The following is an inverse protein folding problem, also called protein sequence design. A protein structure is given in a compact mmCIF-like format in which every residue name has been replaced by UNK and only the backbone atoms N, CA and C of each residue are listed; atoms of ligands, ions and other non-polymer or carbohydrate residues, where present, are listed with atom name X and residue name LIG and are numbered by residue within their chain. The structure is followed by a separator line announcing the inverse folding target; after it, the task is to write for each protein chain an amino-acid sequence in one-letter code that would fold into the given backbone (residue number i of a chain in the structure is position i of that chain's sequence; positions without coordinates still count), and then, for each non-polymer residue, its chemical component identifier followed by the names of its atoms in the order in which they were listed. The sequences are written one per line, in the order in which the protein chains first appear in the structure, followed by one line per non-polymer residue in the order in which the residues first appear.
data_IF_036675318192
#
_entry.id   IF_036675318192
#
_cell.length_a   1.000
_cell.length_b   1.000
_cell.length_c   1.000
_cell.angle_alpha   90.00
_cell.angle_beta   90.00
_cell.angle_gamma   90.00
#
_symmetry.space_group_name_H-M   'P 1'
#
loop_
_entity.id
_entity.type
_entity.pdbx_description
1 polymer ?
#
# COMPACT_ATOMS: atom_id res chain seq x y z
N UNK A 1 67.82 14.14 -40.95
CA UNK A 1 66.50 13.38 -42.07
C UNK A 1 65.08 13.23 -40.84
N UNK A 2 64.09 14.51 -40.58
CA UNK A 2 63.32 13.74 -41.82
C UNK A 2 63.01 12.59 -41.33
N UNK A 3 61.61 12.31 -40.72
CA UNK A 3 60.41 12.77 -40.54
C UNK A 3 59.24 11.56 -40.98
N UNK A 4 58.39 11.84 -39.75
CA UNK A 4 56.94 11.16 -39.69
C UNK A 4 56.94 10.23 -39.17
N UNK A 5 55.46 9.72 -38.69
CA UNK A 5 54.00 9.31 -38.34
C UNK A 5 54.14 7.96 -38.29
N UNK A 6 53.42 7.21 -37.52
CA UNK A 6 51.55 7.68 -37.09
C UNK A 6 51.19 6.64 -36.58
N UNK A 7 50.03 6.85 -35.52
CA UNK A 7 49.23 5.48 -34.87
C UNK A 7 49.88 4.75 -33.83
N UNK A 8 49.21 4.77 -33.10
CA UNK A 8 47.84 4.33 -32.37
C UNK A 8 47.59 4.80 -31.04
N UNK A 9 46.14 5.24 -31.59
CA UNK A 9 45.08 6.39 -30.28
C UNK A 9 45.12 5.08 -29.07
N UNK A 10 45.30 5.46 -27.55
CA UNK A 10 44.89 4.87 -26.80
C UNK A 10 44.85 5.74 -25.32
N UNK A 11 44.48 7.25 -25.72
CA UNK A 11 43.81 7.60 -24.83
C UNK A 11 41.86 7.84 -24.85
N UNK A 12 41.06 7.75 -24.29
CA UNK A 12 39.44 7.45 -24.83
C UNK A 12 39.20 8.37 -23.92
N UNK A 13 38.98 9.73 -24.36
CA UNK A 13 38.30 10.59 -23.63
C UNK A 13 36.95 10.33 -23.22
N UNK A 14 36.25 10.65 -22.20
CA UNK A 14 34.94 10.61 -21.30
C UNK A 14 33.90 10.54 -22.27
N UNK A 15 32.89 10.19 -22.64
CA UNK A 15 31.53 10.18 -23.07
C UNK A 15 30.78 10.57 -21.88
N UNK A 16 30.72 12.02 -21.60
CA UNK A 16 29.73 12.64 -20.71
C UNK A 16 28.23 12.18 -21.17
N UNK A 17 27.89 11.06 -20.31
CA UNK A 17 26.67 10.61 -20.50
C UNK A 17 25.48 11.33 -20.04
N UNK A 18 25.19 13.10 -20.74
CA UNK A 18 24.39 13.52 -20.37
C UNK A 18 22.85 13.57 -20.06
N UNK A 19 22.28 12.52 -18.65
CA UNK A 19 21.26 12.47 -18.16
C UNK A 19 20.23 13.19 -18.74
N UNK A 20 18.84 12.90 -18.74
CA UNK A 20 18.11 14.18 -18.58
C UNK A 20 17.96 14.48 -17.42
N UNK A 21 17.89 15.79 -16.77
CA UNK A 21 17.38 15.70 -15.42
C UNK A 21 15.69 16.40 -16.19
N UNK A 22 15.55 15.47 -15.54
CA UNK A 22 13.81 15.53 -15.96
C UNK A 22 13.55 16.32 -14.50
N UNK A 23 13.42 17.68 -14.45
CA UNK A 23 13.08 18.71 -13.40
C UNK A 23 11.17 18.48 -13.03
N UNK A 24 11.19 17.30 -12.00
CA UNK A 24 10.52 17.15 -11.38
C UNK A 24 10.10 19.18 -10.84
N UNK A 25 9.11 19.47 -11.80
CA UNK A 25 8.55 20.17 -11.02
C UNK A 25 7.81 20.49 -9.77
N UNK A 26 8.76 21.13 -8.73
CA UNK A 26 8.32 20.37 -7.30
C UNK A 26 7.11 21.47 -7.35
N UNK A 27 5.54 20.83 -7.41
CA UNK A 27 4.63 21.40 -7.13
C UNK A 27 4.42 21.52 -5.77
N UNK A 28 5.01 22.96 -5.33
CA UNK A 28 4.30 23.17 -3.66
C UNK A 28 2.85 22.95 -3.89
N UNK A 29 2.37 21.66 -3.09
CA UNK A 29 1.02 21.81 -2.57
C UNK A 29 1.05 23.06 -1.81
N UNK A 30 0.40 23.78 -1.96
CA UNK A 30 -0.53 25.11 -1.07
C UNK A 30 -0.50 23.87 0.58
N UNK A 31 -0.50 24.27 1.43
CA UNK A 31 -0.92 23.59 2.91
C UNK A 31 -2.41 23.98 2.49
N UNK A 32 -3.16 23.37 1.63
CA UNK A 32 -4.63 23.18 2.43
C UNK A 32 -5.21 22.22 3.12
N UNK A 33 -5.93 22.74 3.85
CA UNK A 33 -5.68 21.92 5.25
C UNK A 33 -6.44 20.41 4.70
N UNK A 34 -5.46 19.35 4.37
CA UNK A 34 -6.40 18.04 3.74
C UNK A 34 -6.57 17.63 5.12
N UNK A 35 -8.08 17.02 5.30
CA UNK A 35 -8.60 16.43 6.21
C UNK A 35 -7.72 14.81 6.14
N UNK A 36 -7.51 14.28 7.73
CA UNK A 36 -7.21 12.90 7.74
C UNK A 36 -7.85 12.18 6.85
N UNK A 37 -9.34 12.32 6.25
CA UNK A 37 -9.81 11.24 5.68
C UNK A 37 -9.56 11.72 3.92
N UNK A 38 -8.98 12.90 3.71
CA UNK A 38 -8.82 13.22 1.97
C UNK A 38 -7.02 12.24 1.87
N UNK A 39 -6.11 12.81 2.76
CA UNK A 39 -5.04 12.24 3.16
C UNK A 39 -5.12 10.55 3.43
N UNK A 40 -6.37 9.88 4.00
CA UNK A 40 -6.06 8.56 3.61
C UNK A 40 -6.78 8.19 2.47
N UNK A 41 -7.91 8.60 1.61
CA UNK A 41 -8.61 7.99 1.09
C UNK A 41 -8.18 6.93 0.15
N UNK A 42 -6.83 6.57 -0.35
CA UNK A 42 -6.43 6.06 -1.17
C UNK A 42 -6.28 4.66 -0.02
N UNK A 43 -6.00 4.01 1.16
CA UNK A 43 -5.49 3.86 2.00
C UNK A 43 -7.24 2.84 2.28
N UNK A 44 -8.60 4.13 2.62
CA UNK A 44 -9.45 4.17 2.40
C UNK A 44 -10.07 2.76 1.82
N UNK A 45 -10.25 2.83 0.57
CA UNK A 45 -10.39 2.19 -0.53
C UNK A 45 -9.80 0.55 -0.65
N UNK A 46 -8.74 0.89 -0.32
CA UNK A 46 -7.79 -0.51 -0.43
C UNK A 46 -8.62 -1.02 0.20
N UNK A 47 -8.57 -0.85 2.08
CA UNK A 47 -9.36 -1.36 2.85
C UNK A 47 -11.08 -1.92 2.29
N UNK A 48 -11.61 -1.00 1.98
CA UNK A 48 -12.80 -1.36 1.44
C UNK A 48 -13.29 -2.12 0.63
N UNK A 49 -11.97 -2.46 -0.49
CA UNK A 49 -11.77 -3.52 -1.65
C UNK A 49 -11.75 -4.51 -0.49
N UNK A 50 -10.99 -4.91 0.40
CA UNK A 50 -10.78 -6.04 1.32
C UNK A 50 -12.31 -6.61 1.77
N UNK A 51 -13.07 -5.57 2.35
CA UNK A 51 -13.65 -5.32 3.70
C UNK A 51 -15.14 -6.04 2.14
N UNK A 52 -15.25 -5.41 1.51
CA UNK A 52 -16.61 -6.03 0.11
C UNK A 52 -15.99 -7.32 -0.06
N UNK A 53 -14.62 -7.47 -0.54
CA UNK A 53 -14.35 -9.03 -1.05
C UNK A 53 -14.49 -10.13 0.06
N UNK A 54 -14.30 -9.93 1.47
CA UNK A 54 -14.45 -10.48 2.16
C UNK A 54 -15.76 -10.55 2.88
N UNK A 55 -16.54 -9.60 2.92
CA UNK A 55 -17.81 -9.74 3.27
C UNK A 55 -18.94 -10.59 2.06
N UNK A 56 -18.40 -10.49 0.93
CA UNK A 56 -18.98 -11.54 -0.29
C UNK A 56 -18.86 -12.84 -0.15
N UNK A 57 -17.60 -13.21 0.58
CA UNK A 57 -17.20 -14.62 1.09
C UNK A 57 -18.17 -15.12 1.90
N UNK A 58 -18.67 -14.74 2.67
CA UNK A 58 -19.69 -14.91 4.01
C UNK A 58 -20.71 -15.30 3.44
N UNK A 59 -21.23 -13.88 2.68
CA UNK A 59 -23.01 -14.35 1.99
C UNK A 59 -22.59 -15.91 1.10
N UNK A 60 -21.77 -16.44 0.99
CA UNK A 60 -21.32 -17.60 -0.22
C UNK A 60 -21.57 -18.50 1.02
N UNK A 61 -21.09 -18.59 1.98
CA UNK A 61 -21.03 -19.80 3.18
C UNK A 61 -22.76 -20.08 3.74
N UNK A 62 -23.71 -19.45 3.54
CA UNK A 62 -24.44 -19.06 4.32
C UNK A 62 -25.86 -18.85 3.36
N UNK A 63 -25.98 -18.92 2.19
CA UNK A 63 -27.27 -18.28 1.22
C UNK A 63 -27.09 -19.29 -0.02
N UNK A 64 -27.88 -19.99 -1.02
CA UNK A 64 -28.10 -20.57 -2.28
C UNK A 64 -28.08 -19.44 -2.92
N UNK A 65 -27.14 -19.06 -3.88
CA UNK A 65 -26.59 -18.16 -4.41
C UNK A 65 -27.58 -17.58 -5.63
N UNK A 66 -28.11 -16.39 -5.88
CA UNK A 66 -28.46 -16.13 -7.12
C UNK A 66 -27.76 -16.18 -7.75
N UNK A 67 -27.64 -16.66 -9.46
CA UNK A 67 -26.63 -17.23 -10.11
C UNK A 67 -26.41 -15.81 -11.32
N UNK A 68 -27.10 -14.27 -10.87
CA UNK A 68 -26.88 -13.51 -12.00
C UNK A 68 -25.68 -12.81 -11.21
N UNK A 69 -25.65 -12.70 -9.76
CA UNK A 69 -24.26 -11.63 -9.40
C UNK A 69 -23.13 -12.47 -8.77
N UNK A 70 -23.12 -13.45 -8.89
CA UNK A 70 -22.44 -14.60 -8.19
C UNK A 70 -20.34 -14.66 -8.75
N UNK A 71 -19.77 -13.96 -7.58
CA UNK A 71 -18.38 -14.17 -8.29
C UNK A 71 -17.89 -15.65 -7.38
N UNK A 72 -17.04 -16.50 -8.22
CA UNK A 72 -16.75 -17.82 -7.43
C UNK A 72 -16.07 -17.13 -5.68
N UNK A 73 -16.11 -17.87 -4.78
CA UNK A 73 -15.08 -17.61 -4.00
C UNK A 73 -13.95 -17.33 -3.84
N UNK A 74 -12.95 -17.95 -4.50
CA UNK A 74 -11.64 -17.79 -4.85
C UNK A 74 -11.16 -16.49 -5.47
N UNK A 75 -12.49 -16.17 -6.77
CA UNK A 75 -12.39 -14.80 -7.16
C UNK A 75 -12.75 -13.60 -6.17
N UNK A 76 -13.47 -13.61 -5.18
CA UNK A 76 -13.29 -12.65 -4.31
C UNK A 76 -12.41 -12.86 -3.31
N UNK A 77 -11.65 -14.13 -2.92
CA UNK A 77 -10.42 -14.03 -1.81
C UNK A 77 -8.99 -13.55 -2.71
N UNK A 78 -9.07 -13.77 -3.68
CA UNK A 78 -7.86 -13.06 -5.10
C UNK A 78 -8.38 -11.67 -4.96
N UNK A 79 -9.35 -10.91 -4.63
CA UNK A 79 -9.66 -9.43 -4.78
C UNK A 79 -9.06 -8.78 -3.39
N UNK A 80 -9.47 -9.73 -2.48
CA UNK A 80 -9.30 -9.21 -1.03
C UNK A 80 -7.04 -9.40 -1.01
N UNK A 81 -6.64 -10.04 -1.73
CA UNK A 81 -5.09 -10.17 -1.52
C UNK A 81 -4.89 -9.44 -2.27
N UNK A 82 -5.20 -9.01 -3.69
CA UNK A 82 -4.76 -7.97 -4.21
C UNK A 82 -5.31 -6.89 -3.87
N UNK A 83 -5.80 -6.63 -3.59
CA UNK A 83 -5.80 -5.10 -2.56
C UNK A 83 -5.03 -4.98 -1.51
N UNK A 84 -5.11 -6.44 -0.98
CA UNK A 84 -4.05 -6.09 0.25
C UNK A 84 -2.50 -6.26 -0.12
N UNK A 85 -1.96 -6.44 -0.94
CA UNK A 85 -1.07 -6.90 -1.20
C UNK A 85 -0.21 -5.44 -2.41
N UNK A 86 -1.79 -4.25 -2.83
CA UNK A 86 -0.97 -2.94 -3.16
C UNK A 86 -0.89 -2.18 -1.96
N UNK A 87 -1.76 -2.44 -0.96
CA UNK A 87 -1.29 -1.71 0.38
C UNK A 87 -0.10 -1.61 0.89
N UNK A 88 0.21 -3.22 1.06
CA UNK A 88 1.99 -3.57 1.42
C UNK A 88 2.51 -3.19 0.62
N UNK A 89 2.59 -3.28 -0.34
CA UNK A 89 3.47 -2.34 -1.61
C UNK A 89 3.70 -1.06 -1.41
N UNK A 90 2.41 -0.08 -1.63
CA UNK A 90 2.78 1.32 -1.34
C UNK A 90 3.64 1.13 0.14
N UNK A 91 3.14 0.79 1.28
CA UNK A 91 4.08 0.32 2.88
C UNK A 91 5.46 0.27 2.38
N UNK A 92 5.58 -0.63 1.46
CA UNK A 92 7.61 -0.99 1.75
C UNK A 92 7.61 -0.16 0.64
N UNK A 93 7.57 0.68 -0.48
CA UNK A 93 8.24 1.39 -1.52
C UNK A 93 9.15 2.42 -0.85
N UNK A 94 9.91 2.43 -1.08
CA UNK A 94 11.46 3.58 -0.92
C UNK A 94 10.69 5.12 -1.17
N UNK A 95 11.00 6.04 -0.22
CA UNK A 95 10.32 7.54 -0.59
C UNK A 95 9.18 7.92 -0.41
N UNK A 96 8.86 9.26 -0.77
CA UNK A 96 7.86 9.99 -0.53
C UNK A 96 6.42 9.46 -1.48
N UNK A 97 5.35 9.55 -0.99
CA UNK A 97 4.14 8.83 -1.72
C UNK A 97 3.08 9.90 -1.73
N UNK A 98 2.45 10.33 -2.66
CA UNK A 98 0.84 10.61 -2.87
C UNK A 98 0.01 9.87 -2.45
N UNK A 99 0.50 8.85 -2.24
CA UNK A 99 -1.05 7.94 -1.95
C UNK A 99 -1.03 7.56 -0.44
N UNK A 100 -0.10 7.72 0.32
CA UNK A 100 0.04 7.41 1.87
C UNK A 100 0.76 8.41 2.87
N UNK A 101 0.50 8.69 3.65
CA UNK A 101 1.34 9.77 4.33
C UNK A 101 2.72 9.18 5.08
N UNK A 102 3.93 9.58 5.14
CA UNK A 102 5.02 9.23 5.28
C UNK A 102 4.96 8.50 6.51
N UNK A 103 4.02 9.21 7.63
CA UNK A 103 4.19 9.13 8.91
C UNK A 103 3.20 7.36 9.39
N UNK A 104 2.54 7.28 8.63
CA UNK A 104 1.62 5.76 8.21
C UNK A 104 2.80 4.67 7.92
N UNK A 105 3.06 5.21 6.50
CA UNK A 105 4.29 4.51 5.33
C UNK A 105 4.90 3.90 6.77
N UNK A 106 5.60 4.75 7.52
CA UNK A 106 7.03 4.15 8.38
C UNK A 106 7.18 3.59 9.61
N UNK A 107 5.38 3.90 9.80
CA UNK A 107 4.87 3.03 11.45
C UNK A 107 5.53 1.81 11.41
N UNK A 108 6.53 1.07 12.34
CA UNK A 108 6.52 -0.29 12.24
C UNK A 108 4.90 -1.14 12.59
N UNK A 109 4.36 -0.64 13.41
CA UNK A 109 3.13 -0.81 14.24
C UNK A 109 2.29 -1.28 12.72
N UNK A 110 1.69 -0.40 12.20
CA UNK A 110 1.19 -0.29 10.75
C UNK A 110 1.81 -1.47 9.34
N UNK A 111 2.84 -1.08 9.62
CA UNK A 111 3.47 -2.37 8.73
C UNK A 111 3.59 -4.06 9.13
N UNK A 112 3.69 -3.76 9.95
CA UNK A 112 3.24 -5.62 10.70
C UNK A 112 2.31 -6.05 10.92
N UNK A 113 1.13 -5.04 10.84
CA UNK A 113 -0.84 -5.26 10.60
C UNK A 113 -0.97 -5.85 8.99
N UNK A 114 -0.89 -4.76 8.59
CA UNK A 114 -0.84 -4.75 7.10
C UNK A 114 -0.16 -6.02 6.52
N UNK A 115 1.00 -6.24 7.00
CA UNK A 115 1.63 -7.65 6.25
C UNK A 115 1.14 -8.79 7.21
N UNK A 116 0.78 -8.90 8.49
CA UNK A 116 -0.19 -10.10 8.90
C UNK A 116 -1.73 -10.37 7.93
N UNK A 117 -2.16 -9.01 7.98
CA UNK A 117 -3.48 -9.31 7.28
C UNK A 117 -3.16 -9.65 5.57
N UNK A 118 -2.34 -9.47 5.26
CA UNK A 118 -1.96 -9.94 3.83
C UNK A 118 -1.74 -11.57 3.59
N UNK A 119 -0.76 -11.88 5.16
CA UNK A 119 -0.53 -13.24 5.09
C UNK A 119 -1.79 -14.17 5.31
N UNK A 120 -2.57 -13.53 6.54
CA UNK A 120 -3.69 -14.71 6.94
C UNK A 120 -4.80 -14.42 5.58
N UNK A 121 -5.03 -13.56 5.01
CA UNK A 121 -5.29 -13.49 3.38
C UNK A 121 -5.11 -14.37 2.44
N UNK A 122 -3.48 -14.46 2.61
CA UNK A 122 -2.73 -15.11 1.30
C UNK A 122 -3.30 -16.78 1.80
N UNK A 123 -3.09 -17.22 3.28
CA UNK A 123 -3.35 -18.26 3.99
C UNK A 123 -5.03 -18.87 3.68
N UNK A 124 -5.96 -18.09 3.96
CA UNK A 124 -7.19 -18.40 3.40
C UNK A 124 -7.30 -19.06 1.92
N UNK A 125 -6.81 -18.16 1.01
CA UNK A 125 -6.59 -18.01 -0.54
C UNK A 125 -6.50 -19.92 -0.59
N UNK A 126 -5.06 -19.61 -0.23
CA UNK A 126 -4.76 -21.11 -0.03
C UNK A 126 -5.09 -22.37 0.12
N UNK A 127 -6.02 -22.19 1.41
CA UNK A 127 -6.84 -23.52 2.26
C UNK A 127 -7.88 -23.62 0.44
N UNK A 128 -8.60 -22.43 0.59
CA UNK A 128 -9.90 -22.36 -0.74
C UNK A 128 -9.20 -23.16 -1.81
N UNK A 129 -8.06 -22.97 -2.60
CA UNK A 129 -7.28 -23.32 -3.31
C UNK A 129 -7.07 -24.78 -3.70
N UNK A 130 -6.97 -25.49 -2.57
CA UNK A 130 -7.13 -26.13 -1.87
C UNK A 130 -7.92 -27.75 -1.70
N UNK A 131 -9.39 -26.98 -2.00
CA UNK A 131 -10.22 -27.40 -1.94
C UNK A 131 -11.06 -27.94 -0.56
N UNK A 132 -10.57 -27.01 0.92
CA UNK A 132 -11.12 -27.08 2.10
C UNK A 132 -11.59 -25.55 2.02
N UNK A 133 -12.91 -25.58 2.45
CA UNK A 133 -13.73 -24.54 2.59
C UNK A 133 -13.03 -24.13 3.71
N UNK A 134 -13.59 -22.48 4.21
CA UNK A 134 -12.99 -21.51 4.79
C UNK A 134 -14.05 -22.43 5.64
N UNK A 135 -13.66 -22.11 7.01
CA UNK A 135 -14.66 -22.15 8.27
C UNK A 135 -15.10 -20.62 8.04
N UNK A 136 -16.54 -20.13 8.34
CA UNK A 136 -16.86 -18.85 8.17
C UNK A 136 -16.60 -17.67 9.58
N UNK A 137 -16.41 -18.76 10.62
CA UNK A 137 -15.59 -18.50 11.86
C UNK A 137 -14.30 -17.40 11.61
N UNK A 138 -13.57 -18.23 11.15
CA UNK A 138 -12.63 -17.44 9.98
C UNK A 138 -12.48 -16.69 9.60
N UNK A 139 -13.49 -16.27 8.00
CA UNK A 139 -13.65 -14.98 7.71
C UNK A 139 -14.49 -14.30 8.97
N UNK A 140 -14.45 -14.44 9.47
CA UNK A 140 -15.13 -12.98 10.45
C UNK A 140 -14.11 -12.57 11.36
N UNK A 141 -12.93 -13.22 11.51
CA UNK A 141 -11.79 -12.65 12.23
C UNK A 141 -11.24 -12.17 11.51
N UNK A 142 -11.01 -12.50 10.08
CA UNK A 142 -9.95 -11.67 9.17
C UNK A 142 -10.93 -10.32 8.93
N UNK A 143 -11.94 -10.49 8.31
CA UNK A 143 -12.66 -9.30 8.54
C UNK A 143 -12.64 -8.23 9.59
N UNK A 144 -12.53 -8.77 10.82
CA UNK A 144 -12.26 -7.93 11.98
C UNK A 144 -10.93 -7.80 12.02
N UNK A 145 -9.78 -8.61 11.49
CA UNK A 145 -8.66 -8.25 11.25
C UNK A 145 -8.05 -6.83 10.45
N UNK A 146 -9.03 -6.66 9.31
CA UNK A 146 -8.58 -5.69 7.98
C UNK A 146 -9.43 -4.50 8.83
N UNK A 147 -10.27 -4.68 9.65
CA UNK A 147 -11.06 -3.31 10.22
C UNK A 147 -10.19 -2.65 11.69
N UNK A 148 -9.57 -3.85 12.05
CA UNK A 148 -8.32 -3.00 13.25
C UNK A 148 -7.38 -2.39 12.60
N UNK A 149 -7.16 -3.25 11.40
CA UNK A 149 -5.55 -2.74 10.68
C UNK A 149 -5.93 -0.90 10.14
N UNK A 150 -7.15 -1.18 9.60
CA UNK A 150 -7.50 0.37 9.39
C UNK A 150 -7.52 1.57 10.18
N UNK A 151 -8.26 0.76 11.32
CA UNK A 151 -8.10 2.21 12.52
C UNK A 151 -6.81 2.01 13.08
N UNK A 152 -5.91 1.22 13.53
CA UNK A 152 -4.79 1.57 13.36
C UNK A 152 -3.72 2.24 12.52
N UNK A 153 -4.07 2.18 10.75
CA UNK A 153 -3.62 3.54 10.27
C UNK A 153 -4.26 4.81 10.27
N UNK A 154 -5.58 4.83 10.65
CA UNK A 154 -5.93 5.80 11.10
C UNK A 154 -5.63 6.55 12.39
N UNK A 155 -5.59 5.92 13.71
CA UNK A 155 -4.63 6.41 15.03
C UNK A 155 -3.21 7.05 14.27
N UNK A 156 -2.63 5.79 14.16
CA UNK A 156 -1.14 6.58 13.04
C UNK A 156 -1.01 7.99 12.72
N UNK A 157 -2.14 8.57 11.85
CA UNK A 157 -2.01 9.00 11.27
C UNK A 157 -2.58 10.60 12.21
N UNK A 158 -3.41 10.73 13.12
CA UNK A 158 -4.11 11.32 14.11
C UNK A 158 -2.85 11.79 15.16
N UNK A 159 -2.53 10.82 15.17
CA UNK A 159 -1.75 11.16 16.49
C UNK A 159 0.02 11.77 16.14
N UNK A 160 0.47 11.56 14.82
CA UNK A 160 1.27 12.12 14.52
C UNK A 160 1.07 13.69 14.00
N UNK A 161 -0.27 13.62 13.13
CA UNK A 161 -0.72 14.82 12.43
C UNK A 161 -0.66 15.91 13.98
N UNK A 162 -1.46 15.54 14.85
CA UNK A 162 -2.09 16.16 16.00
C UNK A 162 -0.75 16.88 16.80
N UNK A 163 0.16 15.94 17.19
CA UNK A 163 1.55 16.29 17.64
C UNK A 163 2.36 17.38 17.09
N UNK A 164 2.49 17.40 15.68
CA UNK A 164 2.68 18.64 15.54
C UNK A 164 2.48 19.75 15.36
N UNK A 165 1.62 19.83 15.33
CA UNK A 165 0.94 21.19 15.69
C UNK A 165 0.49 22.00 17.24
N UNK A 166 1.09 21.10 18.19
CA UNK A 166 0.93 21.57 19.63
C UNK A 166 2.31 21.34 20.77
N UNK A 167 3.05 21.81 19.91
CA UNK A 167 4.41 22.51 21.05
C UNK A 167 5.20 23.58 20.63
N UNK A 168 4.28 24.43 20.14
CA UNK A 168 5.23 26.04 20.33
C UNK A 168 4.54 26.57 21.77
N UNK A 169 6.19 25.80 22.78
CA UNK A 169 5.88 26.77 24.34
C UNK A 169 6.38 28.07 23.35
N UNK A 170 5.86 29.03 23.67
CA UNK A 170 6.55 29.93 23.09
C UNK A 170 7.40 30.24 25.07
N UNK A 171 8.23 30.41 24.78
CA UNK A 171 9.34 30.99 26.04
C UNK A 171 8.95 32.56 25.92
N UNK A 172 7.87 33.12 26.47
CA UNK A 172 8.11 34.47 27.23
C UNK A 172 8.71 34.46 28.96
#
# INVERSE_FOLDING_TARGET
MILKRVLFCLIMLPASLSWPTTAVAETRTVAGKTTPRDSLSWADRRFYEIDHALSRLELNEGVNPDPIYYSSPLTEIQKAQTACETLQGEIRMRGRSVRLPGVVKYSPAVREAVLNLCIHIARHKTMMESGNESPGHDLFRLTREARRTRELVHVCYVLHTSSSRGWRVTAD
#
